data_IF_610244668617
#
_entry.id   IF_610244668617
#
_cell.length_a   1.000
_cell.length_b   1.000
_cell.length_c   1.000
_cell.angle_alpha   90.00
_cell.angle_beta   90.00
_cell.angle_gamma   90.00
#
_symmetry.space_group_name_H-M   'P 1'
#
loop_
_entity.id
_entity.type
_entity.pdbx_description
1 polymer ?
#
# COMPACT_ATOMS: atom_id res chain seq x y z
N UNK A 1 -16.30 4.65 2.70
CA UNK A 1 -15.45 6.09 1.91
C UNK A 1 -15.08 7.01 2.71
N UNK A 2 -16.29 7.03 3.60
CA UNK A 2 -16.32 7.94 4.96
C UNK A 2 -15.67 8.31 6.15
N UNK A 3 -15.70 6.57 6.22
CA UNK A 3 -14.64 6.44 7.36
C UNK A 3 -13.58 6.62 7.29
N UNK A 4 -12.40 6.53 6.49
CA UNK A 4 -11.29 6.66 5.58
C UNK A 4 -10.77 7.90 5.71
N UNK A 5 -11.82 8.62 4.99
CA UNK A 5 -11.87 9.95 4.56
C UNK A 5 -12.23 11.33 5.56
N UNK A 6 -13.75 11.44 5.67
CA UNK A 6 -13.83 12.60 6.47
C UNK A 6 -13.91 12.47 7.49
N UNK A 7 -13.99 10.65 8.29
CA UNK A 7 -13.44 11.00 9.55
C UNK A 7 -12.04 10.93 10.09
N UNK A 8 -11.03 11.32 9.11
CA UNK A 8 -10.16 11.11 9.22
C UNK A 8 -9.03 12.76 8.96
N UNK A 9 -10.33 13.80 9.09
CA UNK A 9 -10.13 14.83 7.93
C UNK A 9 -9.67 15.47 6.77
N UNK A 10 -9.67 14.15 5.55
CA UNK A 10 -9.14 13.81 4.63
C UNK A 10 -10.89 14.47 3.83
N UNK A 11 -10.47 15.44 2.72
CA UNK A 11 -11.61 16.19 1.62
C UNK A 11 -11.40 14.95 0.52
N UNK A 12 -12.82 14.14 0.16
CA UNK A 12 -12.75 13.30 -0.70
C UNK A 12 -12.79 13.78 -1.80
N UNK A 13 -13.34 15.26 -2.46
CA UNK A 13 -13.50 15.72 -3.22
C UNK A 13 -12.15 16.14 -4.08
N UNK A 14 -11.29 15.98 -3.39
CA UNK A 14 -9.59 16.58 -3.98
C UNK A 14 -9.06 15.16 -4.25
N UNK A 15 -10.08 13.86 -4.87
CA UNK A 15 -9.41 12.67 -4.94
C UNK A 15 -10.38 12.00 -6.05
N UNK A 16 -10.03 11.48 -7.10
CA UNK A 16 -10.80 10.19 -7.85
C UNK A 16 -11.48 9.29 -6.91
N UNK A 17 -12.11 8.70 -7.66
CA UNK A 17 -13.32 7.42 -7.37
C UNK A 17 -12.67 6.15 -8.06
N UNK A 18 -11.61 5.40 -7.66
CA UNK A 18 -11.32 4.00 -8.65
C UNK A 18 -12.35 3.28 -8.21
N UNK A 19 -12.96 2.95 -9.35
CA UNK A 19 -14.31 1.69 -9.22
C UNK A 19 -14.06 0.13 -9.92
N UNK A 20 -13.82 -0.50 -9.69
CA UNK A 20 -13.64 -2.49 -9.62
C UNK A 20 -14.60 -3.23 -9.06
N UNK A 21 -14.50 -4.23 -9.28
CA UNK A 21 -14.90 -5.35 -9.29
C UNK A 21 -16.36 -5.35 -9.56
N UNK A 22 -16.90 -6.41 -10.07
CA UNK A 22 -18.55 -6.64 -11.05
C UNK A 22 -19.08 -5.87 -10.78
N UNK A 23 -19.35 -4.65 -9.71
CA UNK A 23 -20.60 -4.07 -9.32
C UNK A 23 -20.35 -2.68 -9.11
N UNK A 24 -18.82 -2.99 -9.06
CA UNK A 24 -18.38 -1.48 -8.37
C UNK A 24 -17.96 -0.39 -9.40
N UNK A 25 -18.18 -0.47 -10.73
CA UNK A 25 -18.46 0.39 -11.86
C UNK A 25 -20.18 0.76 -11.82
N UNK A 26 -20.92 -0.27 -11.53
CA UNK A 26 -22.33 0.36 -11.64
C UNK A 26 -22.82 1.17 -10.67
N UNK A 27 -22.17 1.67 -9.61
CA UNK A 27 -22.77 2.31 -8.45
C UNK A 27 -21.49 3.63 -7.93
N UNK A 28 -20.50 3.34 -9.16
CA UNK A 28 -19.62 4.51 -8.73
C UNK A 28 -20.11 5.85 -9.30
N UNK A 29 -20.81 6.57 -10.33
CA UNK A 29 -21.40 7.68 -9.82
C UNK A 29 -22.16 7.77 -8.94
N UNK A 30 -23.73 7.19 -8.70
CA UNK A 30 -24.03 7.41 -7.14
C UNK A 30 -22.78 7.69 -5.99
N UNK A 31 -21.76 6.65 -5.63
CA UNK A 31 -21.01 6.99 -4.54
C UNK A 31 -20.67 8.37 -5.09
N UNK A 32 -19.96 8.40 -6.05
CA UNK A 32 -19.26 9.66 -6.35
C UNK A 32 -20.09 11.41 -5.93
N UNK A 33 -21.52 10.73 -6.24
CA UNK A 33 -21.99 12.03 -6.28
C UNK A 33 -22.28 12.55 -4.78
N UNK A 34 -22.58 11.13 -3.81
CA UNK A 34 -22.93 11.66 -2.33
C UNK A 34 -21.29 11.75 -1.72
N UNK A 35 -20.57 11.51 -2.35
CA UNK A 35 -18.88 11.98 -1.65
C UNK A 35 -18.61 13.85 -2.56
N UNK A 36 -19.01 13.87 -3.09
CA UNK A 36 -18.62 15.23 -4.44
C UNK A 36 -17.29 14.99 -4.95
N UNK A 37 -16.96 13.88 -5.34
CA UNK A 37 -15.82 13.20 -6.11
C UNK A 37 -16.73 13.61 -7.61
N UNK A 38 -15.22 14.40 -8.32
CA UNK A 38 -16.01 14.88 -9.57
C UNK A 38 -15.35 13.59 -10.73
N UNK A 39 -14.59 13.22 -10.61
CA UNK A 39 -13.84 11.66 -11.39
C UNK A 39 -14.24 10.61 -10.54
N UNK A 40 -13.88 9.84 -11.54
CA UNK A 40 -14.28 8.35 -11.59
C UNK A 40 -13.41 7.76 -12.58
N UNK A 41 -12.96 6.73 -12.22
CA UNK A 41 -11.34 5.65 -13.07
C UNK A 41 -11.85 4.20 -12.91
N UNK A 42 -12.33 3.71 -13.85
CA UNK A 42 -12.76 2.50 -14.36
C UNK A 42 -11.74 1.70 -15.03
N UNK A 43 -10.70 1.06 -14.83
CA UNK A 43 -9.69 0.68 -14.91
C UNK A 43 -10.26 -0.92 -15.87
N UNK A 44 -9.83 -0.93 -17.00
CA UNK A 44 -10.20 -1.82 -18.78
C UNK A 44 -10.47 -3.15 -17.66
N UNK A 45 -9.92 -3.56 -16.62
CA UNK A 45 -9.86 -5.30 -16.13
C UNK A 45 -10.97 -4.92 -15.15
N UNK A 46 -11.74 -3.88 -14.66
CA UNK A 46 -12.36 -3.38 -13.32
C UNK A 46 -13.24 -4.69 -12.99
N UNK A 47 -13.64 -5.65 -13.16
CA UNK A 47 -14.15 -6.84 -13.12
C UNK A 47 -13.01 -7.89 -12.00
N UNK A 48 -12.03 -8.15 -12.56
CA UNK A 48 -11.59 -9.08 -11.98
C UNK A 48 -9.88 -8.33 -11.69
N UNK A 49 -10.01 -6.89 -11.31
CA UNK A 49 -8.52 -6.12 -10.86
C UNK A 49 -8.35 -7.27 -9.72
N UNK A 50 -9.41 -7.33 -8.66
CA UNK A 50 -8.58 -8.63 -7.74
C UNK A 50 -7.49 -9.51 -7.65
N UNK A 51 -7.99 -9.92 -8.67
CA UNK A 51 -7.44 -11.44 -9.55
C UNK A 51 -6.16 -11.44 -10.26
N UNK A 52 -5.96 -10.67 -11.19
CA UNK A 52 -5.08 -9.62 -11.74
C UNK A 52 -3.96 -9.44 -10.39
N UNK A 53 -4.36 -8.31 -9.67
CA UNK A 53 -3.65 -7.94 -8.37
C UNK A 53 -2.91 -9.11 -8.14
N UNK A 54 -3.46 -10.22 -7.64
CA UNK A 54 -2.98 -11.50 -7.25
C UNK A 54 -1.99 -12.15 -7.89
N UNK A 55 -2.57 -12.00 -8.97
CA UNK A 55 -1.59 -12.56 -10.03
C UNK A 55 -0.34 -12.28 -10.29
N UNK A 56 -0.58 -10.88 -10.36
CA UNK A 56 0.70 -10.03 -10.55
C UNK A 56 1.55 -9.67 -9.46
N UNK A 57 0.82 -10.15 -8.19
CA UNK A 57 1.51 -9.56 -6.73
C UNK A 57 2.94 -10.83 -6.48
N UNK A 58 3.91 -9.33 -5.96
CA UNK A 58 4.88 -10.14 -5.13
C UNK A 58 4.60 -11.48 -4.30
N UNK A 59 5.72 -12.48 -4.87
CA UNK A 59 5.38 -13.75 -3.31
C UNK A 59 6.51 -13.26 -2.54
N UNK A 60 5.88 -12.98 -1.32
CA UNK A 60 6.77 -12.68 0.38
C UNK A 60 6.24 -13.68 1.10
N UNK A 61 7.80 -13.97 2.00
CA UNK A 61 7.69 -14.96 2.56
C UNK A 61 8.45 -14.12 3.90
N UNK A 62 7.27 -13.97 5.07
CA UNK A 62 7.69 -13.02 5.96
C UNK A 62 7.79 -13.62 7.15
N UNK A 63 9.33 -14.35 7.72
CA UNK A 63 9.21 -14.80 9.11
C UNK A 63 9.94 -13.89 10.43
N UNK A 64 9.25 -14.03 11.10
CA UNK A 64 9.94 -13.72 12.81
C UNK A 64 10.28 -14.29 13.46
N UNK A 65 11.50 -14.20 14.44
CA UNK A 65 12.66 -14.99 15.44
C UNK A 65 12.89 -14.18 16.55
N UNK A 66 12.62 -14.24 17.98
CA UNK A 66 12.77 -13.74 18.78
C UNK A 66 14.63 -14.22 19.48
N UNK A 67 14.73 -13.05 19.38
CA UNK A 67 16.92 -13.16 19.91
C UNK A 67 16.72 -12.52 21.53
N UNK A 68 16.39 -11.78 21.81
CA UNK A 68 16.77 -10.95 22.87
C UNK A 68 18.24 -11.02 23.59
N UNK A 69 18.57 -10.21 22.17
CA UNK A 69 20.60 -9.78 22.33
C UNK A 69 20.58 -8.64 22.35
N UNK A 70 21.83 -8.32 23.63
CA UNK A 70 22.14 -7.11 24.21
C UNK A 70 23.92 -7.10 24.66
N UNK A 71 24.40 -5.60 24.85
CA UNK A 71 25.68 -6.28 25.42
C UNK A 71 26.51 -6.77 24.40
N UNK A 72 27.25 -7.84 24.96
CA UNK A 72 28.49 -8.64 24.43
C UNK A 72 27.63 -9.11 23.22
N UNK A 73 26.30 -10.07 23.01
CA UNK A 73 25.38 -10.33 22.43
C UNK A 73 25.09 -9.95 21.14
N UNK A 74 24.41 -8.62 20.92
CA UNK A 74 24.34 -7.48 19.79
C UNK A 74 25.72 -7.49 19.18
N UNK A 75 26.64 -8.13 18.00
CA UNK A 75 27.40 -8.18 17.65
C UNK A 75 26.89 -7.87 15.96
N UNK A 76 28.02 -7.31 15.40
CA UNK A 76 27.72 -6.98 13.81
C UNK A 76 27.72 -8.40 13.18
N UNK A 77 28.19 -9.47 13.63
CA UNK A 77 28.08 -10.82 12.58
C UNK A 77 26.83 -11.75 13.53
N UNK A 78 26.39 -11.47 14.65
CA UNK A 78 24.75 -11.89 15.03
C UNK A 78 24.13 -11.11 14.15
N UNK A 79 24.22 -9.76 14.09
CA UNK A 79 23.04 -8.91 12.94
C UNK A 79 23.21 -9.93 11.56
N UNK A 80 24.01 -9.58 11.17
CA UNK A 80 24.46 -10.40 9.88
C UNK A 80 23.85 -11.81 9.79
N UNK A 81 24.10 -12.75 10.57
CA UNK A 81 23.59 -13.89 10.57
C UNK A 81 22.45 -13.69 10.79
N UNK A 82 21.81 -13.21 11.06
CA UNK A 82 19.84 -13.29 11.72
C UNK A 82 19.03 -12.20 9.91
N UNK A 83 20.08 -11.42 9.70
CA UNK A 83 19.39 -10.49 8.64
C UNK A 83 19.65 -11.87 7.23
N UNK A 84 20.27 -13.17 7.21
CA UNK A 84 20.79 -13.53 6.56
C UNK A 84 20.52 -12.79 4.50
N UNK A 85 19.85 -13.50 4.24
CA UNK A 85 20.02 -12.80 2.33
C UNK A 85 18.74 -12.17 2.16
N UNK A 86 18.13 -12.45 3.20
CA UNK A 86 16.29 -11.70 3.33
C UNK A 86 17.06 -10.04 2.47
N UNK A 87 15.48 -10.17 1.84
CA UNK A 87 15.54 -8.68 0.78
C UNK A 87 14.86 -7.56 2.10
N UNK A 88 13.83 -7.13 3.26
CA UNK A 88 13.93 -7.03 4.01
C UNK A 88 14.02 -7.14 5.18
N UNK A 89 14.78 -6.37 6.21
CA UNK A 89 15.32 -6.70 7.53
C UNK A 89 14.48 -5.95 8.73
N UNK A 90 13.68 -5.90 9.30
CA UNK A 90 13.15 -5.30 10.29
C UNK A 90 13.58 -5.65 11.90
N UNK A 91 13.84 -4.40 12.44
CA UNK A 91 14.87 -4.95 13.96
C UNK A 91 13.75 -4.52 15.24
N UNK A 92 13.31 -5.36 15.42
CA UNK A 92 12.18 -4.74 16.95
C UNK A 92 12.78 -4.51 18.08
N UNK A 93 13.81 -3.54 18.30
CA UNK A 93 14.29 -3.09 19.54
C UNK A 93 14.03 -2.25 20.71
N UNK A 94 14.22 -2.41 22.03
CA UNK A 94 13.70 -1.20 22.83
C UNK A 94 14.80 -1.00 23.80
N UNK A 95 14.76 -0.36 24.71
CA UNK A 95 15.76 -0.27 25.97
C UNK A 95 15.08 -1.50 26.74
N UNK A 96 16.72 -1.74 27.69
CA UNK A 96 16.73 -3.31 28.21
C UNK A 96 16.00 -2.50 29.76
N UNK A 97 14.65 -3.58 29.95
CA UNK A 97 13.80 -3.65 30.49
C UNK A 97 12.31 -2.70 30.46
N UNK A 98 12.17 -2.16 29.18
CA UNK A 98 10.95 -1.24 28.74
C UNK A 98 10.10 -2.60 28.16
N UNK A 99 8.94 -2.15 28.15
CA UNK A 99 7.90 -3.40 27.78
C UNK A 99 7.26 -3.18 26.39
N UNK A 100 7.61 -1.75 25.70
CA UNK A 100 7.67 -1.51 24.12
C UNK A 100 8.75 -1.10 23.59
N UNK A 101 8.03 -2.15 22.34
CA UNK A 101 9.98 -2.14 20.58
C UNK A 101 9.47 -1.16 20.19
N UNK A 102 10.11 -0.77 19.21
CA UNK A 102 10.48 0.27 18.06
C UNK A 102 10.82 -0.80 17.00
N UNK A 103 10.41 -0.83 16.24
CA UNK A 103 10.34 -1.35 14.85
C UNK A 103 11.16 -0.37 13.60
N UNK A 104 12.77 -1.16 14.00
CA UNK A 104 13.36 0.00 12.89
C UNK A 104 13.69 -0.83 11.70
N UNK A 105 13.67 -0.05 10.44
CA UNK A 105 13.78 -0.76 9.05
C UNK A 105 14.44 0.15 8.63
N UNK A 106 15.11 -0.29 7.01
CA UNK A 106 16.03 -0.28 6.59
C UNK A 106 17.57 0.55 7.32
N UNK A 107 18.43 -0.19 8.46
CA UNK A 107 18.51 -0.50 9.45
C UNK A 107 20.26 -1.53 8.91
N UNK A 108 21.41 -1.28 8.93
CA UNK A 108 22.10 -2.13 8.24
C UNK A 108 22.40 -3.32 9.58
N UNK A 109 22.98 -4.38 9.49
CA UNK A 109 23.10 -5.30 10.46
C UNK A 109 24.51 -4.78 10.79
N UNK A 110 24.31 -3.58 11.76
CA UNK A 110 26.04 -3.37 12.67
C UNK A 110 25.27 -2.79 13.76
N UNK A 111 25.81 -3.02 14.71
CA UNK A 111 25.34 -3.04 16.43
C UNK A 111 25.43 -1.37 16.53
N UNK A 112 26.31 -0.89 15.73
CA UNK A 112 25.81 0.95 15.98
C UNK A 112 25.09 1.51 15.37
N UNK A 113 24.78 1.31 14.01
CA UNK A 113 23.90 1.62 13.55
C UNK A 113 22.41 1.32 14.38
N UNK A 114 22.25 -0.20 14.56
CA UNK A 114 20.86 -0.41 15.01
C UNK A 114 20.73 0.33 16.76
N UNK A 115 22.29 0.47 17.18
CA UNK A 115 21.74 1.84 18.40
C UNK A 115 21.46 2.92 18.10
N UNK A 116 22.38 3.76 17.23
CA UNK A 116 21.90 5.12 17.04
C UNK A 116 20.43 5.11 16.17
N UNK A 117 19.88 4.14 15.57
CA UNK A 117 18.84 4.24 14.49
C UNK A 117 17.61 4.01 15.54
N UNK A 118 17.75 3.04 16.63
CA UNK A 118 16.88 3.08 17.62
C UNK A 118 16.98 4.46 18.24
N UNK A 119 18.06 4.81 19.27
CA UNK A 119 18.26 6.48 19.66
C UNK A 119 17.04 7.54 19.12
N UNK A 120 17.88 7.70 17.78
CA UNK A 120 16.87 8.48 17.09
C UNK A 120 15.31 8.12 16.85
N UNK A 121 14.58 7.27 16.90
CA UNK A 121 13.69 6.92 16.60
C UNK A 121 12.39 7.17 17.86
N UNK A 122 13.60 6.50 19.28
CA UNK A 122 13.07 7.22 20.19
C UNK A 122 12.87 8.11 20.73
N UNK A 123 14.04 9.59 20.24
CA UNK A 123 13.83 10.90 20.54
C UNK A 123 12.55 10.93 19.90
N UNK A 124 12.45 10.73 18.50
CA UNK A 124 11.48 11.31 17.73
C UNK A 124 10.08 11.04 18.31
N UNK A 125 9.57 9.59 18.86
CA UNK A 125 8.33 9.29 19.40
C UNK A 125 8.15 10.04 20.44
N UNK A 126 9.46 9.75 21.40
CA UNK A 126 9.24 10.06 23.08
C UNK A 126 9.91 11.33 23.75
N UNK A 127 10.57 11.86 22.81
CA UNK A 127 11.04 13.23 23.35
C UNK A 127 12.23 13.26 24.16
N UNK A 128 12.85 12.15 24.05
CA UNK A 128 13.96 12.06 24.51
C UNK A 128 15.07 10.62 23.95
N UNK A 129 16.19 10.66 24.30
CA UNK A 129 17.04 9.55 24.23
C UNK A 129 17.83 9.33 25.54
N UNK A 130 18.20 8.21 25.71
CA UNK A 130 19.18 7.65 26.72
C UNK A 130 20.24 6.78 26.52
N UNK A 131 21.28 7.69 26.30
CA UNK A 131 22.68 7.09 25.89
C UNK A 131 23.54 6.14 26.81
N UNK A 132 22.97 5.96 28.50
CA UNK A 132 23.23 5.52 29.00
C UNK A 132 22.79 3.98 29.25
N UNK A 133 21.18 3.66 28.53
CA UNK A 133 20.79 2.77 28.75
C UNK A 133 21.06 1.70 27.38
N UNK A 134 21.17 0.93 28.23
CA UNK A 134 21.37 -0.58 27.10
C UNK A 134 20.30 -0.95 26.39
N UNK A 135 20.54 -1.03 24.60
CA UNK A 135 19.72 -1.66 23.79
C UNK A 135 19.57 -2.76 23.49
N UNK A 136 18.24 -3.21 23.42
CA UNK A 136 17.98 -4.80 23.24
C UNK A 136 17.08 -5.08 22.22
N UNK A 137 17.78 -5.91 20.88
CA UNK A 137 16.78 -6.70 20.15
C UNK A 137 16.13 -7.76 20.54
N UNK A 138 14.97 -7.51 20.36
CA UNK A 138 13.61 -8.29 20.74
C UNK A 138 13.26 -9.16 19.73
N UNK A 139 13.37 -9.26 18.46
CA UNK A 139 12.69 -9.87 17.50
C UNK A 139 13.21 -9.34 16.50
N UNK A 140 13.62 -10.26 15.25
CA UNK A 140 13.87 -9.59 13.86
C UNK A 140 12.88 -10.46 13.11
N UNK A 141 12.59 -9.74 11.88
CA UNK A 141 11.58 -9.48 11.06
C UNK A 141 12.53 -9.90 10.05
N UNK A 142 12.20 -10.69 9.00
CA UNK A 142 12.62 -10.94 7.56
C UNK A 142 11.81 -11.55 6.67
N UNK A 143 11.81 -10.69 5.63
CA UNK A 143 10.75 -10.51 4.28
C UNK A 143 11.91 -11.10 3.30
N UNK A 144 11.70 -12.20 2.76
CA UNK A 144 12.22 -12.63 1.09
C UNK A 144 11.07 -12.43 0.02
N UNK A 145 11.26 -11.37 -1.21
CA UNK A 145 10.33 -11.15 -2.09
C UNK A 145 10.83 -11.88 -3.37
N UNK A 146 9.92 -12.35 -4.10
CA UNK A 146 10.13 -13.26 -5.22
C UNK A 146 9.42 -12.53 -5.97
N UNK A 147 9.74 -11.71 -7.05
CA UNK A 147 8.88 -10.46 -7.99
C UNK A 147 7.71 -11.21 -9.00
N UNK A 148 7.03 -10.70 -8.43
CA UNK A 148 5.72 -11.27 -8.94
C UNK A 148 5.87 -11.24 -10.77
N UNK A 149 5.09 -11.33 -11.71
CA UNK A 149 5.13 -11.41 -13.15
C UNK A 149 4.95 -9.99 -13.68
N UNK A 150 5.10 -9.30 -14.71
CA UNK A 150 5.37 -8.05 -15.03
C UNK A 150 4.08 -8.21 -15.95
N UNK A 151 2.72 -7.99 -15.46
CA UNK A 151 1.16 -8.24 -16.72
C UNK A 151 0.92 -6.54 -17.31
N UNK A 152 1.36 -7.11 -18.74
CA UNK A 152 1.54 -6.07 -20.21
C UNK A 152 -0.01 -6.56 -20.78
N UNK A 153 -0.63 -5.49 -20.92
CA UNK A 153 -2.08 -5.48 -21.90
C UNK A 153 -1.92 -4.76 -23.50
N UNK A 154 -2.41 -5.90 -23.79
CA UNK A 154 -2.30 -5.62 -25.25
C UNK A 154 -3.62 -4.96 -25.54
N UNK A 155 -3.43 -3.39 -26.33
CA UNK A 155 -5.02 -2.45 -26.53
C UNK A 155 -5.94 -3.52 -27.62
N UNK A 156 -7.22 -3.50 -27.30
CA UNK A 156 -8.04 -4.05 -28.21
C UNK A 156 -8.63 -2.72 -28.51
N UNK A 157 -8.97 -2.52 -30.01
CA UNK A 157 -9.07 -0.99 -30.12
C UNK A 157 -10.68 -1.45 -30.47
N UNK A 158 -11.49 -1.67 -29.64
CA UNK A 158 -13.03 -1.90 -29.37
C UNK A 158 -13.73 -1.24 -28.24
N UNK A 159 -12.80 -0.85 -27.12
CA UNK A 159 -14.01 0.26 -26.46
C UNK A 159 -13.93 1.57 -26.68
N UNK A 160 -15.14 1.95 -27.19
CA UNK A 160 -15.66 3.29 -27.71
C UNK A 160 -14.92 4.40 -26.96
N UNK A 161 -14.07 5.18 -27.96
CA UNK A 161 -13.32 5.83 -26.88
C UNK A 161 -13.58 6.95 -25.72
N UNK A 162 -15.38 7.36 -26.34
CA UNK A 162 -15.94 7.98 -26.01
C UNK A 162 -17.11 8.02 -25.13
N UNK A 163 -17.76 8.25 -24.43
CA UNK A 163 -18.79 8.15 -23.30
C UNK A 163 -19.89 9.11 -22.88
N UNK A 164 -20.95 9.33 -23.37
CA UNK A 164 -21.80 10.98 -22.48
C UNK A 164 -23.31 9.95 -22.08
N UNK A 165 -23.59 10.64 -20.79
CA UNK A 165 -25.11 9.97 -19.88
C UNK A 165 -25.80 10.44 -20.24
N UNK A 166 -27.00 10.01 -20.23
CA UNK A 166 -27.18 8.85 -19.63
C UNK A 166 -26.84 7.23 -20.83
N UNK A 167 -26.24 6.45 -20.04
CA UNK A 167 -25.79 5.40 -20.77
C UNK A 167 -25.29 4.31 -20.06
N UNK A 168 -25.62 2.94 -20.49
CA UNK A 168 -24.76 1.36 -20.01
C UNK A 168 -23.50 1.03 -21.01
N UNK A 169 -22.62 0.79 -20.65
CA UNK A 169 -21.43 0.31 -20.86
C UNK A 169 -20.94 -1.39 -20.61
N UNK A 170 -20.99 -2.25 -21.19
CA UNK A 170 -21.05 -3.63 -20.74
C UNK A 170 -19.23 -4.22 -21.18
N UNK A 171 -18.84 -3.59 -19.98
CA UNK A 171 -17.33 -4.10 -19.84
C UNK A 171 -17.50 -5.60 -20.29
N UNK A 172 -16.14 -6.28 -20.48
CA UNK A 172 -16.18 -7.57 -20.77
C UNK A 172 -16.07 -8.44 -18.70
N UNK A 173 -16.23 -7.50 -18.30
CA UNK A 173 -15.85 -8.57 -16.47
C UNK A 173 -17.11 -7.56 -15.84
N UNK A 174 -17.82 -6.52 -16.10
CA UNK A 174 -18.46 -5.76 -15.42
C UNK A 174 -19.62 -4.42 -16.30
N UNK A 175 -19.98 -3.96 -15.41
CA UNK A 175 -21.17 -3.24 -16.22
C UNK A 175 -20.73 -1.76 -15.47
N UNK A 176 -20.94 -0.50 -16.63
CA UNK A 176 -20.23 0.83 -16.03
C UNK A 176 -21.66 1.84 -16.44
N UNK A 177 -22.57 2.02 -15.66
CA UNK A 177 -23.39 3.00 -15.49
C UNK A 177 -23.29 4.47 -15.49
N UNK A 178 -23.15 5.29 -16.20
CA UNK A 178 -22.73 6.77 -16.73
C UNK A 178 -23.82 7.36 -16.99
N UNK A 179 -24.34 7.95 -15.68
CA UNK A 179 -25.73 9.14 -15.50
C UNK A 179 -25.61 10.14 -16.53
N UNK A 180 -26.48 11.22 -16.10
CA UNK A 180 -27.14 12.28 -16.97
C UNK A 180 -26.06 13.41 -16.57
N UNK A 181 -25.32 14.33 -16.64
CA UNK A 181 -24.43 14.98 -16.66
C UNK A 181 -23.31 14.49 -16.55
N UNK A 182 -22.51 13.04 -16.67
CA UNK A 182 -21.18 12.58 -16.45
C UNK A 182 -21.08 12.07 -18.12
N UNK A 183 -20.02 12.21 -18.30
CA UNK A 183 -18.79 11.84 -19.82
C UNK A 183 -17.49 11.32 -19.57
N UNK A 184 -17.06 10.70 -20.14
CA UNK A 184 -15.71 10.29 -20.25
C UNK A 184 -15.32 9.59 -21.24
N UNK A 185 -13.93 9.48 -21.51
CA UNK A 185 -13.52 8.71 -22.07
C UNK A 185 -12.66 7.40 -21.80
N UNK A 186 -12.28 6.72 -23.08
CA UNK A 186 -10.76 5.40 -22.52
C UNK A 186 -9.59 6.26 -22.83
N UNK A 187 -8.26 6.23 -21.56
CA UNK A 187 -6.74 6.18 -22.07
C UNK A 187 -6.07 5.14 -22.82
N UNK A 188 -5.11 5.21 -23.44
CA UNK A 188 -4.36 4.96 -24.39
C UNK A 188 -4.11 3.01 -23.49
N UNK A 189 -4.90 2.98 -22.64
CA UNK A 189 -4.74 1.76 -21.70
C UNK A 189 -6.16 0.90 -21.49
N UNK A 190 -6.92 1.58 -22.08
CA UNK A 190 -8.47 1.15 -22.10
C UNK A 190 -9.10 1.73 -20.56
N UNK A 191 -8.68 2.41 -20.13
CA UNK A 191 -9.00 2.54 -18.66
C UNK A 191 -9.76 3.95 -18.90
N UNK A 192 -10.92 3.98 -18.48
CA UNK A 192 -12.18 4.97 -18.38
C UNK A 192 -12.20 5.92 -17.54
N UNK A 193 -12.20 7.09 -17.94
CA UNK A 193 -11.74 8.08 -16.81
C UNK A 193 -13.70 8.99 -17.36
N UNK A 194 -13.53 8.71 -16.10
CA UNK A 194 -15.24 9.93 -15.85
C UNK A 194 -15.00 11.11 -15.20
N UNK A 195 -16.03 12.43 -15.95
CA UNK A 195 -16.08 13.25 -15.21
C UNK A 195 -17.29 13.96 -15.20
N UNK A 196 -17.52 14.95 -13.43
CA UNK A 196 -18.82 15.11 -14.16
C UNK A 196 -18.76 16.61 -14.58
N UNK A 197 -19.61 17.02 -15.46
CA UNK A 197 -20.42 18.04 -16.09
C UNK A 197 -20.74 18.85 -14.93
N UNK A 198 -19.98 20.21 -14.85
CA UNK A 198 -19.67 21.59 -13.84
C UNK A 198 -21.26 22.12 -13.91
#
# INVERSE_FOLDING_TARGET
LRVVTVERGIDPRRFALLAFGGAGPLHAAAIAEELGIARIVVPRAAGVLSALGLAAADRRRDAARSVLLRGDGLTDDALTALAGDADEVTWDARYAGQSHELALRDVEPSAAALREAFAAAHQERYGYRDDGAEVELVTVRTASIDPGPEVRWEHDDDVGDEVTGPDVLHLPEATLVVPEGWSGRADATGTMILEKSS
#
